data_IF_531065433101
#
_entry.id   IF_531065433101
#
_cell.length_a   1.000
_cell.length_b   1.000
_cell.length_c   1.000
_cell.angle_alpha   90.00
_cell.angle_beta   90.00
_cell.angle_gamma   90.00
#
_symmetry.space_group_name_H-M   'P 1'
#
loop_
_entity.id
_entity.type
_entity.pdbx_description
1 polymer ?
#
# COMPACT_ATOMS: atom_id res chain seq x y z
N UNK A 1 24.20 12.96 -15.58
CA UNK A 1 23.31 12.02 -15.33
C UNK A 1 21.79 12.60 -15.57
N UNK A 2 21.24 11.82 -16.48
CA UNK A 2 19.85 11.80 -17.16
C UNK A 2 18.92 11.80 -16.14
N UNK A 3 17.74 12.71 -15.94
CA UNK A 3 16.70 13.18 -15.20
C UNK A 3 15.77 12.06 -14.64
N UNK A 4 15.39 10.67 -15.49
CA UNK A 4 15.17 9.20 -15.62
C UNK A 4 15.82 8.90 -13.71
N UNK A 5 17.06 8.76 -14.39
CA UNK A 5 18.12 7.92 -12.89
C UNK A 5 17.97 8.63 -11.73
N UNK A 6 17.56 10.06 -11.55
CA UNK A 6 17.74 10.76 -10.43
C UNK A 6 16.06 10.68 -9.74
N UNK A 7 15.18 10.55 -10.64
CA UNK A 7 14.34 10.01 -10.09
C UNK A 7 13.86 8.46 -9.78
N UNK A 8 14.61 7.75 -10.08
CA UNK A 8 14.55 6.27 -9.76
C UNK A 8 15.51 6.01 -8.59
N UNK A 9 16.46 6.60 -8.48
CA UNK A 9 17.55 6.73 -6.89
C UNK A 9 16.55 7.40 -5.71
N UNK A 10 16.04 8.29 -6.34
CA UNK A 10 14.95 9.37 -5.32
C UNK A 10 13.55 8.43 -4.76
N UNK A 11 13.37 7.45 -5.71
CA UNK A 11 12.20 6.36 -5.63
C UNK A 11 12.62 5.40 -4.91
N UNK A 12 13.71 4.69 -4.84
CA UNK A 12 14.60 3.66 -4.48
C UNK A 12 15.41 4.12 -2.78
N UNK A 13 15.29 5.01 -2.60
CA UNK A 13 15.75 5.90 -1.34
C UNK A 13 14.33 6.07 -0.22
N UNK A 14 13.45 6.39 -1.03
CA UNK A 14 11.68 6.47 -0.68
C UNK A 14 11.43 5.09 -0.31
N UNK A 15 11.56 4.04 -1.21
CA UNK A 15 11.00 2.58 -0.86
C UNK A 15 11.48 1.83 0.20
N UNK A 16 13.19 2.58 0.54
CA UNK A 16 13.86 2.10 1.58
C UNK A 16 13.13 2.30 2.70
N UNK A 17 12.77 3.53 3.06
CA UNK A 17 12.01 3.91 4.53
C UNK A 17 10.85 3.24 4.17
N UNK A 18 9.99 3.07 3.27
CA UNK A 18 8.75 2.09 3.41
C UNK A 18 9.06 0.56 4.07
N UNK A 19 10.42 0.25 3.43
CA UNK A 19 10.63 -1.40 3.62
C UNK A 19 10.79 -1.14 5.18
N UNK A 20 11.74 -0.35 5.84
CA UNK A 20 12.03 -0.46 7.01
C UNK A 20 10.43 -0.16 8.18
N UNK A 21 9.61 0.83 7.55
CA UNK A 21 8.11 0.50 7.78
C UNK A 21 7.13 -0.69 7.89
N UNK A 22 7.55 -1.30 6.91
CA UNK A 22 6.61 -2.51 6.77
C UNK A 22 7.41 -3.61 7.93
N UNK A 23 8.31 -3.86 8.64
CA UNK A 23 9.20 -4.11 8.99
C UNK A 23 8.93 -4.12 11.05
N UNK A 24 8.91 -2.32 10.90
CA UNK A 24 8.65 -2.42 12.59
C UNK A 24 7.40 -1.60 12.31
N UNK A 25 6.87 -1.69 11.51
CA UNK A 25 5.28 -1.17 11.77
C UNK A 25 4.26 -1.75 13.49
N UNK A 26 4.28 -1.00 14.19
CA UNK A 26 3.48 -1.40 15.24
C UNK A 26 2.47 -2.27 15.12
N UNK A 27 1.24 -1.82 13.99
CA UNK A 27 -0.26 -2.35 13.44
C UNK A 27 -0.11 -3.02 12.67
N UNK A 28 -1.16 -3.71 12.26
CA UNK A 28 -0.80 -5.50 10.88
C UNK A 28 -1.45 -4.18 9.74
N UNK A 29 -2.26 -3.17 10.00
CA UNK A 29 -2.51 -2.04 8.80
C UNK A 29 -1.33 -1.33 8.87
N UNK A 30 -0.60 -0.62 9.59
CA UNK A 30 0.55 -0.14 9.40
C UNK A 30 1.48 -0.61 8.10
N UNK A 31 1.74 -2.14 8.78
CA UNK A 31 2.37 -3.32 7.66
C UNK A 31 1.97 -2.92 6.16
N UNK A 32 0.53 -3.28 6.24
CA UNK A 32 -0.31 -3.61 4.80
C UNK A 32 -0.52 -2.16 4.34
N UNK A 33 -0.36 -0.82 5.28
CA UNK A 33 -0.13 0.32 4.15
C UNK A 33 1.55 0.35 3.53
N UNK A 34 2.38 -0.01 4.61
CA UNK A 34 4.08 0.19 4.17
C UNK A 34 3.88 -1.32 2.44
N UNK A 35 3.34 -1.72 2.53
CA UNK A 35 3.57 -3.19 1.45
C UNK A 35 2.99 -2.21 0.37
N UNK A 36 1.56 -1.40 0.57
CA UNK A 36 0.83 -1.08 -0.79
C UNK A 36 2.02 0.21 -1.15
N UNK A 37 2.59 0.98 -0.39
CA UNK A 37 3.69 1.77 -0.82
C UNK A 37 4.93 1.72 -1.36
N UNK A 38 5.08 0.44 -1.16
CA UNK A 38 6.91 -0.47 -1.52
C UNK A 38 5.98 -0.79 -3.31
N UNK A 39 4.82 -1.09 -3.25
CA UNK A 39 4.64 -1.77 -4.50
C UNK A 39 3.77 -0.59 -5.45
N UNK A 40 3.73 0.52 -5.41
CA UNK A 40 3.53 1.86 -5.97
C UNK A 40 4.64 2.10 -6.48
N UNK A 41 5.75 2.18 -5.83
CA UNK A 41 7.23 2.72 -5.87
C UNK A 41 7.90 1.67 -6.99
N UNK A 42 7.47 0.23 -6.79
CA UNK A 42 7.56 -0.20 -7.99
C UNK A 42 7.35 0.23 -9.03
N UNK A 43 5.91 0.01 -9.45
CA UNK A 43 5.55 0.38 -10.69
C UNK A 43 5.87 1.69 -10.93
N UNK A 44 6.07 2.70 -9.97
CA UNK A 44 6.56 3.61 -10.85
C UNK A 44 8.14 3.55 -11.73
N UNK A 45 8.69 2.91 -10.80
CA UNK A 45 10.13 2.65 -11.49
C UNK A 45 10.40 2.13 -12.34
N UNK A 46 9.20 1.23 -12.82
CA UNK A 46 8.56 0.80 -14.33
C UNK A 46 8.68 1.46 -15.25
N UNK A 47 7.77 2.47 -15.01
CA UNK A 47 7.20 3.33 -15.75
C UNK A 47 8.22 4.61 -15.81
N UNK A 48 9.56 4.69 -14.83
CA UNK A 48 10.42 5.41 -15.44
C UNK A 48 11.14 4.73 -16.61
N UNK A 49 11.29 3.17 -16.22
CA UNK A 49 12.52 3.00 -17.24
C UNK A 49 11.26 2.43 -18.44
N UNK A 50 10.16 2.49 -19.03
CA UNK A 50 9.44 2.55 -20.01
C UNK A 50 9.75 3.91 -20.39
N UNK A 51 9.42 4.82 -20.56
CA UNK A 51 9.92 6.18 -20.84
C UNK A 51 11.65 6.48 -21.03
N UNK A 52 12.45 5.64 -20.46
CA UNK A 52 14.08 6.32 -20.86
C UNK A 52 14.36 5.06 -21.52
N UNK A 53 13.77 3.55 -22.18
CA UNK A 53 13.84 2.80 -23.15
C UNK A 53 13.26 3.35 -24.28
N UNK A 54 12.26 4.37 -23.96
CA UNK A 54 11.18 4.72 -24.97
C UNK A 54 10.28 3.12 -25.38
N UNK A 55 10.21 2.29 -25.10
CA UNK A 55 9.54 1.00 -25.00
C UNK A 55 7.89 0.98 -23.96
N UNK A 56 7.15 1.36 -24.93
CA UNK A 56 5.43 1.13 -24.07
C UNK A 56 5.58 -0.19 -23.57
N UNK A 57 6.30 -1.49 -24.02
CA UNK A 57 5.55 -2.73 -23.35
C UNK A 57 6.06 -3.09 -21.93
N UNK A 58 7.28 -2.24 -21.73
CA UNK A 58 7.01 -2.10 -20.13
C UNK A 58 5.92 -1.78 -19.20
N UNK A 59 5.14 -0.51 -20.01
CA UNK A 59 3.48 -0.50 -18.85
C UNK A 59 3.47 -1.34 -18.85
N UNK A 60 3.01 -2.29 -19.65
CA UNK A 60 1.89 -3.67 -19.45
C UNK A 60 2.45 -4.63 -18.51
N UNK A 61 3.59 -4.59 -17.77
CA UNK A 61 4.01 -5.09 -16.67
C UNK A 61 3.88 -4.05 -15.15
N UNK A 62 4.12 -2.98 -15.78
CA UNK A 62 3.75 -2.10 -14.94
C UNK A 62 2.13 -1.91 -14.38
N UNK A 63 1.16 -2.15 -15.21
CA UNK A 63 -0.25 -2.21 -15.22
C UNK A 63 -0.41 -3.47 -14.45
N UNK A 64 0.47 -4.32 -15.17
CA UNK A 64 -0.23 -5.98 -13.99
C UNK A 64 -0.01 -6.05 -12.85
N UNK A 65 1.46 -5.78 -12.34
CA UNK A 65 1.61 -5.20 -11.00
C UNK A 65 1.17 -4.17 -10.12
N UNK A 66 0.52 -3.35 -10.75
CA UNK A 66 -0.80 -2.21 -10.15
C UNK A 66 -1.60 -3.06 -9.70
N UNK A 67 -2.50 -3.90 -10.46
CA UNK A 67 -3.60 -4.67 -10.34
C UNK A 67 -3.53 -5.76 -9.52
N UNK A 68 -1.73 -6.41 -9.30
CA UNK A 68 -1.70 -7.36 -8.51
C UNK A 68 -1.68 -7.19 -7.02
N UNK A 69 -0.93 -5.51 -7.02
CA UNK A 69 -0.76 -5.33 -5.58
C UNK A 69 -1.85 -4.29 -4.86
N UNK A 70 -2.44 -3.95 -5.89
CA UNK A 70 -3.99 -3.97 -5.58
C UNK A 70 -4.94 -5.00 -5.01
N UNK A 71 -4.83 -6.02 -5.79
CA UNK A 71 -5.94 -7.18 -5.36
C UNK A 71 -4.68 -7.88 -4.06
N UNK A 72 -3.95 -7.86 -3.80
CA UNK A 72 -3.12 -8.51 -2.94
C UNK A 72 -3.14 -7.46 -1.61
N UNK A 73 -3.53 -6.31 -1.79
CA UNK A 73 -3.68 -5.60 -0.25
C UNK A 73 -4.96 -5.82 -0.25
N UNK A 74 -5.89 -5.55 -1.37
CA UNK A 74 -7.19 -6.25 -0.89
C UNK A 74 -7.57 -7.71 -0.38
N UNK A 75 -7.38 -8.67 -0.48
CA UNK A 75 -7.04 -9.84 0.16
C UNK A 75 -6.39 -10.16 1.41
N UNK A 76 -5.45 -9.21 1.84
CA UNK A 76 -4.68 -8.81 2.75
C UNK A 76 -5.79 -8.25 4.23
N UNK A 77 -6.43 -7.06 3.26
CA UNK A 77 -7.46 -6.03 4.23
C UNK A 77 -8.97 -7.21 4.25
N UNK A 78 -9.02 -8.24 3.52
CA UNK A 78 -10.12 -8.62 4.04
C UNK A 78 -9.93 -10.18 4.81
N UNK A 79 -8.24 -10.30 4.74
CA UNK A 79 -7.98 -11.47 6.26
C UNK A 79 -8.29 -10.64 7.29
N UNK A 80 -8.16 -9.74 7.57
CA UNK A 80 -8.33 -8.72 8.98
C UNK A 80 -9.58 -9.04 9.27
N UNK A 81 -11.15 -8.61 8.27
CA UNK A 81 -12.39 -9.04 8.82
C UNK A 81 -12.94 -9.98 8.58
N UNK A 82 -13.57 -10.66 9.98
CA UNK A 82 -14.86 -11.15 10.23
C UNK A 82 -15.41 -11.85 8.69
N UNK A 83 -15.34 -13.30 8.45
CA UNK A 83 -15.54 -13.75 7.19
C UNK A 83 -17.36 -13.84 6.95
N UNK A 84 -18.03 -13.56 7.71
CA UNK A 84 -19.52 -13.36 7.79
C UNK A 84 -20.07 -11.88 8.20
N UNK A 85 -20.94 -10.90 6.96
CA UNK A 85 -21.49 -10.04 7.65
C UNK A 85 -22.30 -9.75 8.51
N UNK A 86 -23.18 -10.75 8.98
CA UNK A 86 -23.60 -10.75 10.49
C UNK A 86 -23.27 -10.80 11.57
N UNK A 87 -21.97 -11.35 11.63
CA UNK A 87 -21.21 -11.42 12.62
C UNK A 87 -20.29 -10.14 12.72
N UNK A 88 -19.89 -9.30 11.52
CA UNK A 88 -19.28 -8.01 11.39
C UNK A 88 -20.58 -7.32 11.94
N UNK A 89 -21.82 -7.40 12.07
CA UNK A 89 -23.04 -6.65 12.19
C UNK A 89 -23.08 -6.98 13.98
N UNK A 90 -23.09 -8.03 14.44
CA UNK A 90 -23.08 -8.40 15.69
C UNK A 90 -22.08 -7.78 16.33
N UNK A 91 -20.98 -7.66 15.78
CA UNK A 91 -19.43 -6.51 16.29
C UNK A 91 -19.68 -5.15 16.83
N UNK A 92 -20.21 -4.33 15.66
CA UNK A 92 -20.58 -3.82 15.73
C UNK A 92 -21.71 -2.82 16.19
N UNK A 93 -23.02 -3.77 16.63
CA UNK A 93 -23.73 -3.44 17.58
C UNK A 93 -23.32 -3.81 19.03
N UNK A 94 -22.79 -4.85 19.60
CA UNK A 94 -22.21 -5.01 20.58
C UNK A 94 -21.10 -3.73 21.07
N UNK A 95 -20.09 -3.49 20.30
CA UNK A 95 -19.21 -1.97 20.64
C UNK A 95 -19.12 -1.33 19.50
N UNK A 96 -20.16 -0.53 19.58
CA UNK A 96 -20.31 1.13 18.93
C UNK A 96 -19.20 1.31 18.69
N UNK A 97 -18.39 1.65 19.66
CA UNK A 97 -17.19 2.39 19.59
C UNK A 97 -15.90 2.12 18.84
N UNK A 98 -16.05 0.84 18.22
CA UNK A 98 -14.82 -0.53 17.45
C UNK A 98 -14.94 0.52 15.75
N UNK A 99 -16.43 1.39 15.65
CA UNK A 99 -16.28 2.01 14.38
C UNK A 99 -15.63 3.18 13.92
N UNK A 100 -15.23 3.93 14.98
CA UNK A 100 -14.25 5.19 14.89
C UNK A 100 -13.23 5.38 15.83
N UNK A 101 -12.53 4.67 16.36
CA UNK A 101 -11.05 5.13 16.39
C UNK A 101 -10.59 6.01 15.84
N UNK A 102 -10.93 6.86 15.21
CA UNK A 102 -9.76 7.63 14.64
C UNK A 102 -9.85 9.15 14.73
N UNK A 103 -10.79 9.75 15.04
CA UNK A 103 -10.77 10.81 16.02
C UNK A 103 -11.51 11.07 17.00
N UNK A 104 -10.77 10.55 18.47
CA UNK A 104 -11.26 11.18 19.68
C UNK A 104 -9.83 12.00 20.47
N UNK A 105 -9.02 12.90 19.61
CA UNK A 105 -8.31 13.68 20.20
C UNK A 105 -8.86 15.30 20.01
N UNK A 106 -9.80 15.32 20.60
CA UNK A 106 -10.73 17.27 21.11
C UNK A 106 -10.60 16.90 22.54
N UNK A 107 -9.85 17.74 23.22
CA UNK A 107 -10.36 17.69 24.49
C UNK A 107 -9.94 16.89 25.84
N UNK A 108 -8.49 17.19 25.83
CA UNK A 108 -8.03 17.60 26.90
C UNK A 108 -6.71 18.58 26.95
#
# INVERSE_FOLDING_TARGET
>A
MSIDSIIIILIMFLALFDFVRAIMGPTAVDRIVASSAISTKGMAVILVLAHANGNMSFIDVALVLALCGFVGLLALLRSLLPANADELTKVLEDRPDTLVRFIEGEGE
#
